data_IF_895717717632
#
_entry.id   IF_895717717632
#
_cell.length_a   1.000
_cell.length_b   1.000
_cell.length_c   1.000
_cell.angle_alpha   90.00
_cell.angle_beta   90.00
_cell.angle_gamma   90.00
#
_symmetry.space_group_name_H-M   'P 1'
#
loop_
_entity.id
_entity.type
_entity.pdbx_description
1 polymer ?
#
# COMPACT_ATOMS: atom_id res chain seq x y z
N UNK A 1 57.18 -38.68 -64.78
CA UNK A 1 56.58 -37.07 -63.76
C UNK A 1 55.74 -37.42 -63.34
N UNK A 2 55.72 -37.89 -61.72
CA UNK A 2 55.00 -38.32 -61.04
C UNK A 2 53.88 -37.18 -59.60
N UNK A 3 52.62 -36.77 -60.43
CA UNK A 3 51.75 -35.64 -59.23
C UNK A 3 51.39 -36.42 -58.34
N UNK A 4 51.75 -36.26 -56.92
CA UNK A 4 51.33 -36.68 -56.03
C UNK A 4 50.21 -35.95 -55.53
N UNK A 5 49.12 -36.16 -55.57
CA UNK A 5 47.74 -35.84 -54.75
C UNK A 5 47.97 -36.27 -53.47
N UNK A 6 47.98 -35.05 -52.76
CA UNK A 6 47.59 -35.23 -50.95
C UNK A 6 46.34 -34.88 -51.13
N UNK A 7 45.47 -35.58 -50.29
CA UNK A 7 44.41 -35.99 -49.93
C UNK A 7 43.95 -35.30 -48.58
N UNK A 8 43.88 -34.29 -48.06
CA UNK A 8 43.74 -33.54 -46.48
C UNK A 8 41.76 -33.77 -46.22
N UNK A 9 42.27 -35.05 -45.27
CA UNK A 9 40.74 -34.61 -44.58
C UNK A 9 40.27 -34.49 -43.68
N UNK A 10 39.82 -32.69 -43.88
CA UNK A 10 39.79 -32.26 -42.66
C UNK A 10 38.57 -33.09 -42.09
N UNK A 11 38.80 -33.42 -40.55
CA UNK A 11 37.51 -34.12 -39.55
C UNK A 11 36.82 -32.80 -39.00
N UNK A 12 35.77 -32.41 -39.34
CA UNK A 12 35.01 -31.51 -38.68
C UNK A 12 34.64 -31.88 -37.00
N UNK A 13 34.88 -31.41 -36.40
CA UNK A 13 34.93 -32.08 -34.81
C UNK A 13 33.92 -30.88 -34.45
N UNK A 14 32.41 -31.44 -34.98
CA UNK A 14 30.86 -30.76 -34.43
C UNK A 14 31.10 -30.68 -32.37
N UNK A 15 31.84 -29.66 -32.20
CA UNK A 15 31.50 -29.79 -30.85
C UNK A 15 30.08 -29.18 -30.54
N UNK A 16 29.03 -30.11 -30.04
CA UNK A 16 27.91 -29.83 -29.71
C UNK A 16 27.95 -29.26 -28.31
N UNK A 17 28.05 -27.87 -28.12
CA UNK A 17 27.74 -27.38 -26.90
C UNK A 17 25.97 -27.27 -26.43
N UNK A 18 25.73 -28.27 -26.23
CA UNK A 18 24.36 -28.26 -25.57
C UNK A 18 24.43 -27.66 -24.28
N UNK A 19 23.93 -26.21 -24.78
CA UNK A 19 23.79 -25.28 -23.95
C UNK A 19 22.36 -25.82 -22.95
N UNK A 20 23.16 -26.18 -21.20
CA UNK A 20 22.06 -26.50 -20.78
C UNK A 20 21.59 -25.36 -20.29
N UNK A 21 20.63 -25.24 -20.90
CA UNK A 21 19.51 -24.08 -20.44
C UNK A 21 19.31 -23.80 -18.96
N UNK A 22 19.69 -23.45 -18.25
CA UNK A 22 20.23 -23.44 -16.72
C UNK A 22 17.98 -23.27 -16.36
N UNK A 23 17.77 -24.16 -16.04
CA UNK A 23 16.19 -23.57 -15.24
C UNK A 23 16.02 -22.71 -15.17
N UNK A 24 15.76 -21.33 -15.24
CA UNK A 24 15.65 -20.11 -14.39
C UNK A 24 14.95 -20.15 -12.72
N UNK A 25 15.85 -20.25 -11.65
CA UNK A 25 15.18 -20.48 -10.64
C UNK A 25 13.53 -19.90 -10.47
N UNK A 26 12.61 -19.98 -10.18
CA UNK A 26 11.37 -19.46 -10.08
C UNK A 26 11.65 -18.30 -8.95
N UNK A 27 11.26 -16.90 -8.84
CA UNK A 27 11.19 -15.82 -7.51
C UNK A 27 10.48 -17.11 -6.32
N UNK A 28 11.08 -16.75 -5.40
CA UNK A 28 10.26 -17.11 -3.89
C UNK A 28 9.74 -15.67 -3.58
N UNK A 29 8.36 -16.23 -3.58
CA UNK A 29 7.23 -15.12 -2.88
C UNK A 29 6.44 -15.94 -1.56
N UNK A 30 6.48 -14.75 -0.55
CA UNK A 30 6.03 -15.27 0.48
C UNK A 30 4.48 -14.32 0.65
N UNK A 31 3.40 -15.63 0.60
CA UNK A 31 1.89 -15.01 1.13
C UNK A 31 1.59 -14.94 2.48
N UNK A 32 1.88 -13.73 2.66
CA UNK A 32 1.59 -13.58 4.12
C UNK A 32 -0.12 -13.06 4.50
N UNK A 33 -0.71 -13.81 5.15
CA UNK A 33 -2.66 -13.93 5.23
C UNK A 33 -2.98 -13.46 6.65
N UNK A 34 -4.18 -11.95 6.26
CA UNK A 34 -4.30 -11.23 7.17
C UNK A 34 -6.29 -11.57 7.39
N UNK A 35 -6.53 -12.66 6.59
CA UNK A 35 -7.74 -12.75 6.38
C UNK A 35 -8.89 -11.54 5.49
N UNK A 36 -9.54 -11.23 5.79
CA UNK A 36 -10.49 -10.75 5.21
C UNK A 36 -12.08 -11.37 4.16
N UNK A 37 -12.51 -11.10 3.18
CA UNK A 37 -12.72 -11.64 1.98
C UNK A 37 -12.71 -12.22 1.22
N UNK A 38 -11.45 -12.39 0.86
CA UNK A 38 -10.51 -13.10 -0.09
C UNK A 38 -10.55 -15.22 0.44
N UNK A 39 -10.40 -14.80 2.13
CA UNK A 39 -10.63 -15.84 2.58
C UNK A 39 -12.13 -16.05 3.23
N UNK A 40 -12.95 -15.47 2.75
CA UNK A 40 -13.99 -15.38 3.42
C UNK A 40 -15.58 -16.63 2.89
N UNK A 41 -16.15 -17.06 3.58
CA UNK A 41 -16.99 -18.13 3.19
C UNK A 41 -18.30 -18.00 3.79
N UNK A 42 -19.45 -17.81 2.20
CA UNK A 42 -21.00 -18.03 2.97
C UNK A 42 -21.65 -18.84 2.79
N UNK A 43 -22.53 -19.09 3.08
CA UNK A 43 -23.73 -20.11 3.18
C UNK A 43 -24.50 -20.12 1.86
N UNK A 44 -24.10 -18.90 0.50
CA UNK A 44 -25.44 -19.27 -0.55
C UNK A 44 -24.05 -18.52 -1.43
N UNK A 45 -24.65 -19.02 -2.84
CA UNK A 45 -23.45 -18.34 -4.13
C UNK A 45 -24.49 -17.08 -4.75
N UNK A 46 -24.96 -16.69 -4.10
CA UNK A 46 -26.07 -15.39 -4.18
C UNK A 46 -26.17 -14.13 -3.55
N UNK A 47 -25.63 -14.79 -2.16
CA UNK A 47 -25.86 -13.46 -0.73
C UNK A 47 -24.68 -13.05 -0.59
N UNK A 48 -24.98 -11.77 -0.19
CA UNK A 48 -23.55 -11.25 0.31
C UNK A 48 -23.42 -11.26 1.82
N UNK A 49 -24.03 -12.17 2.42
CA UNK A 49 -24.02 -12.68 3.75
C UNK A 49 -22.32 -13.23 3.78
N UNK A 50 -21.55 -13.42 4.51
CA UNK A 50 -20.47 -14.00 4.58
C UNK A 50 -19.21 -13.70 5.71
N UNK A 51 -18.74 -15.07 6.22
CA UNK A 51 -17.97 -14.22 7.30
C UNK A 51 -16.55 -14.52 6.73
N UNK A 52 -15.71 -13.20 7.36
CA UNK A 52 -14.35 -13.15 6.72
C UNK A 52 -13.41 -14.15 7.43
N UNK A 53 -12.25 -14.23 6.73
CA UNK A 53 -11.17 -14.99 7.06
C UNK A 53 -11.52 -16.61 7.76
N UNK A 54 -12.41 -17.40 7.19
CA UNK A 54 -12.47 -18.58 7.22
C UNK A 54 -12.05 -19.56 6.66
N UNK A 55 -11.32 -18.99 5.31
CA UNK A 55 -10.55 -20.24 4.86
C UNK A 55 -9.08 -19.97 4.92
N UNK A 56 -8.20 -20.76 5.27
CA UNK A 56 -6.63 -20.99 5.47
C UNK A 56 -6.02 -20.56 4.40
N UNK A 57 -5.12 -20.18 4.56
CA UNK A 57 -3.67 -19.67 3.36
C UNK A 57 -3.22 -20.79 2.53
N UNK A 58 -3.10 -22.00 2.78
CA UNK A 58 -2.66 -23.46 2.18
C UNK A 58 -3.83 -23.25 1.46
N UNK A 59 -5.19 -23.55 1.45
CA UNK A 59 -6.34 -23.78 0.99
C UNK A 59 -6.12 -22.51 -0.30
N UNK A 60 -6.19 -21.44 -0.01
CA UNK A 60 -5.77 -20.23 -0.80
C UNK A 60 -5.29 -20.26 -1.82
N UNK A 61 -4.03 -20.94 -1.45
CA UNK A 61 -2.74 -21.44 -2.49
C UNK A 61 -2.92 -22.75 -3.71
N UNK A 62 -4.04 -23.34 -2.66
CA UNK A 62 -3.96 -24.74 -3.33
C UNK A 62 -5.30 -24.43 -4.48
N UNK A 63 -5.96 -22.92 -4.35
CA UNK A 63 -7.22 -23.24 -5.18
C UNK A 63 -6.38 -22.35 -6.42
N UNK A 64 -5.22 -21.90 -6.98
CA UNK A 64 -4.79 -21.67 -7.67
C UNK A 64 -3.22 -22.03 -7.99
N UNK A 65 -3.44 -23.26 -8.43
CA UNK A 65 -2.31 -23.96 -8.92
C UNK A 65 -1.37 -23.54 -10.24
N UNK A 66 -1.55 -22.52 -10.81
CA UNK A 66 -1.03 -21.69 -11.46
C UNK A 66 -0.13 -20.79 -11.22
N UNK A 67 0.17 -20.18 -9.84
CA UNK A 67 0.92 -19.31 -9.16
C UNK A 67 2.01 -20.07 -9.16
N UNK A 68 2.19 -21.49 -9.25
CA UNK A 68 3.58 -22.35 -8.22
C UNK A 68 4.22 -22.72 -10.34
N UNK A 69 3.69 -22.32 -11.08
CA UNK A 69 4.29 -21.79 -12.51
C UNK A 69 5.26 -20.82 -12.74
N UNK A 70 5.17 -19.79 -11.67
CA UNK A 70 6.00 -18.37 -11.95
C UNK A 70 6.06 -18.57 -10.72
N UNK A 71 6.10 -18.95 -9.74
CA UNK A 71 6.77 -18.66 -8.31
C UNK A 71 6.79 -19.39 -7.38
N UNK A 72 7.80 -19.87 -6.52
CA UNK A 72 8.13 -20.46 -5.72
C UNK A 72 7.63 -20.00 -4.31
N UNK A 73 6.05 -20.57 -3.93
CA UNK A 73 5.48 -19.83 -3.23
C UNK A 73 5.20 -20.63 -1.77
N UNK A 74 5.64 -19.69 -0.57
CA UNK A 74 5.38 -19.93 0.54
C UNK A 74 4.57 -19.62 1.69
N UNK A 75 3.49 -19.84 2.63
CA UNK A 75 2.05 -18.91 3.00
C UNK A 75 3.07 -19.32 4.29
N UNK A 76 2.31 -17.88 4.92
CA UNK A 76 2.07 -17.67 6.53
C UNK A 76 0.63 -16.75 7.15
N UNK A 77 -0.05 -17.46 8.10
CA UNK A 77 -1.02 -16.91 8.77
C UNK A 77 -0.60 -16.20 9.77
N UNK A 78 -0.63 -14.14 9.17
CA UNK A 78 0.10 -13.94 10.38
C UNK A 78 -1.62 -13.22 11.40
N UNK A 79 -2.44 -13.03 10.78
CA UNK A 79 -3.59 -12.88 11.98
C UNK A 79 -4.82 -13.48 11.00
N UNK A 80 -5.87 -13.74 11.54
CA UNK A 80 -7.20 -13.98 10.87
C UNK A 80 -8.55 -12.70 10.94
N UNK A 81 -8.46 -11.82 10.27
CA UNK A 81 -9.54 -10.53 10.73
C UNK A 81 -10.16 -10.24 9.70
N UNK A 82 -11.38 -9.82 9.83
CA UNK A 82 -11.91 -8.95 8.83
C UNK A 82 -11.42 -7.22 9.53
N UNK A 83 -11.34 -6.56 8.05
CA UNK A 83 -9.93 -5.32 7.92
C UNK A 83 -10.59 -4.21 8.34
N UNK A 84 -11.87 -4.34 8.65
CA UNK A 84 -12.76 -3.25 9.80
C UNK A 84 -12.38 -3.64 11.25
N UNK A 85 -11.38 -4.32 11.50
CA UNK A 85 -11.21 -4.58 12.96
C UNK A 85 -9.57 -4.77 12.84
N UNK A 86 -8.88 -4.20 12.31
CA UNK A 86 -7.42 -4.23 11.86
C UNK A 86 -7.21 -2.78 12.41
N UNK A 87 -5.86 -3.02 13.24
CA UNK A 87 -5.33 -1.96 14.50
C UNK A 87 -3.74 -1.75 14.57
N UNK A 88 -3.47 -0.92 15.30
CA UNK A 88 -2.13 -0.68 15.18
C UNK A 88 -1.12 -1.83 15.48
N UNK A 89 -1.59 -2.56 16.65
CA UNK A 89 -0.99 -3.67 16.84
C UNK A 89 -0.45 -4.91 15.60
N UNK A 90 -1.70 -5.17 15.34
CA UNK A 90 -1.53 -5.86 13.42
C UNK A 90 -0.36 -5.14 12.72
N UNK A 91 -0.71 -4.10 12.63
CA UNK A 91 0.51 -3.11 11.56
C UNK A 91 2.17 -2.94 11.93
N UNK A 92 2.31 -3.24 12.81
CA UNK A 92 3.58 -3.16 13.41
C UNK A 92 4.31 -4.28 13.37
N UNK A 93 3.17 -5.77 13.73
CA UNK A 93 3.49 -6.81 13.73
C UNK A 93 3.51 -7.08 11.99
N UNK A 94 2.61 -7.13 11.23
CA UNK A 94 3.31 -7.52 10.12
C UNK A 94 3.93 -6.12 9.22
N UNK A 95 4.20 -5.26 9.60
CA UNK A 95 5.71 -4.68 9.06
C UNK A 95 6.76 -5.25 9.61
N UNK A 96 7.02 -5.76 10.96
CA UNK A 96 8.42 -6.41 11.36
C UNK A 96 8.10 -7.77 10.46
N UNK A 97 7.71 -8.43 10.20
CA UNK A 97 7.48 -9.83 9.58
C UNK A 97 8.03 -9.63 7.81
N UNK A 98 7.04 -8.29 7.53
CA UNK A 98 7.81 -8.15 5.72
C UNK A 98 8.99 -7.33 5.68
N UNK A 99 9.79 -6.59 6.86
CA UNK A 99 11.11 -6.62 6.86
C UNK A 99 12.00 -8.04 6.99
N UNK A 100 11.85 -8.26 8.40
CA UNK A 100 12.00 -9.74 8.30
C UNK A 100 12.33 -10.40 7.24
N UNK A 101 11.22 -10.74 6.48
CA UNK A 101 11.32 -11.65 4.96
C UNK A 101 11.99 -10.95 3.97
N UNK A 102 12.09 -9.94 3.66
CA UNK A 102 12.49 -9.10 2.26
C UNK A 102 14.49 -8.82 2.89
N UNK A 103 14.58 -9.03 3.99
CA UNK A 103 15.81 -8.87 4.00
C UNK A 103 16.82 -10.51 4.29
N UNK A 104 15.94 -10.97 3.85
CA UNK A 104 16.08 -12.43 3.64
C UNK A 104 16.51 -12.70 2.15
N UNK A 105 17.90 -13.38 1.77
CA UNK A 105 18.33 -13.41 0.46
C UNK A 105 17.74 -14.40 -0.73
N UNK A 106 17.28 -15.23 0.00
CA UNK A 106 16.22 -16.39 -0.52
C UNK A 106 14.89 -15.93 -0.78
N UNK A 107 14.77 -14.84 -0.52
CA UNK A 107 12.90 -14.14 -0.69
C UNK A 107 13.20 -12.97 -1.50
N UNK A 108 12.38 -13.26 -2.74
CA UNK A 108 12.17 -12.26 -3.59
C UNK A 108 11.11 -11.29 -3.47
N UNK A 109 9.88 -11.44 -3.25
CA UNK A 109 8.76 -10.53 -2.82
C UNK A 109 7.67 -10.95 -2.02
N UNK A 110 7.05 -10.49 -1.02
CA UNK A 110 6.06 -10.56 -0.87
C UNK A 110 4.33 -10.33 -0.74
N UNK A 111 3.82 -11.09 -1.02
CA UNK A 111 2.05 -10.92 -1.27
C UNK A 111 1.78 -10.71 -0.22
N UNK A 112 0.65 -9.76 0.20
CA UNK A 112 -0.07 -9.97 1.41
C UNK A 112 -1.51 -9.88 1.22
N UNK A 113 -2.00 -11.04 1.74
CA UNK A 113 -3.80 -11.06 1.71
C UNK A 113 -4.69 -10.08 2.57
N UNK A 114 -5.58 -9.49 2.24
CA UNK A 114 -6.31 -8.35 2.77
C UNK A 114 -7.88 -8.17 3.09
N UNK A 115 -8.60 -7.82 3.77
CA UNK A 115 -9.73 -7.37 3.69
C UNK A 115 -10.02 -5.73 2.77
N UNK A 116 -10.67 -5.67 1.93
CA UNK A 116 -10.97 -4.40 1.47
C UNK A 116 -11.24 -3.00 2.06
N UNK A 117 -11.86 -3.30 2.93
CA UNK A 117 -12.19 -1.70 3.85
C UNK A 117 -11.10 -1.08 4.38
N UNK A 118 -10.24 -1.54 4.40
CA UNK A 118 -9.05 -0.96 5.24
C UNK A 118 -7.61 -0.78 4.47
N UNK A 119 -7.33 -1.60 3.57
CA UNK A 119 -6.44 -2.34 2.62
C UNK A 119 -5.51 -1.07 2.17
N UNK A 120 -6.08 0.21 1.63
CA UNK A 120 -5.34 1.55 1.33
C UNK A 120 -4.76 1.48 2.83
N UNK A 121 -5.45 2.28 3.55
CA UNK A 121 -4.54 2.37 5.05
C UNK A 121 -3.17 1.20 5.51
N UNK A 122 -3.35 0.26 5.25
CA UNK A 122 -2.44 -0.90 5.90
C UNK A 122 -1.24 -0.84 4.30
N UNK A 123 -1.70 -0.65 3.03
CA UNK A 123 -1.31 -0.18 2.11
C UNK A 123 0.42 1.08 2.43
N UNK A 124 -0.72 1.49 2.63
CA UNK A 124 0.10 3.15 3.42
C UNK A 124 0.97 3.06 4.43
N UNK A 125 0.55 2.52 5.49
CA UNK A 125 1.31 1.85 6.69
C UNK A 125 2.89 1.60 6.13
N UNK A 126 2.41 0.47 5.55
CA UNK A 126 3.95 -0.69 5.06
C UNK A 126 4.41 0.33 3.99
N UNK A 127 4.15 1.13 3.28
CA UNK A 127 4.65 2.33 2.23
C UNK A 127 5.92 3.02 3.23
N UNK A 128 5.58 3.22 4.43
CA UNK A 128 6.00 4.24 5.20
C UNK A 128 7.20 3.66 5.83
N UNK A 129 6.95 2.45 6.33
CA UNK A 129 7.70 1.19 7.31
C UNK A 129 8.30 -0.14 6.40
N UNK A 130 8.17 0.11 5.30
CA UNK A 130 9.18 -1.34 4.66
C UNK A 130 9.98 -0.59 3.95
N UNK A 131 11.31 -0.72 4.67
CA UNK A 131 12.77 -0.52 3.94
C UNK A 131 13.34 -1.57 2.70
N UNK A 132 12.79 -1.91 1.79
CA UNK A 132 13.05 -2.47 0.36
C UNK A 132 13.05 -2.35 -0.94
N UNK A 133 13.96 -2.84 -1.99
CA UNK A 133 13.89 -2.95 -3.16
C UNK A 133 12.63 -3.55 -3.87
N UNK A 134 12.58 -4.52 -3.00
CA UNK A 134 11.59 -6.20 -3.05
C UNK A 134 10.26 -5.59 -3.25
N UNK A 135 9.41 -6.26 -4.49
CA UNK A 135 8.21 -6.13 -3.95
C UNK A 135 7.40 -6.00 -3.14
N UNK A 136 6.37 -5.34 -2.65
CA UNK A 136 5.07 -5.66 -1.99
C UNK A 136 4.06 -5.68 -2.21
N UNK A 137 2.84 -6.75 -2.20
CA UNK A 137 1.92 -6.42 -2.87
C UNK A 137 0.48 -7.16 -2.15
N UNK A 138 -0.10 -5.79 -1.39
CA UNK A 138 -1.70 -6.23 -1.06
C UNK A 138 -2.32 -6.67 -2.17
N UNK A 139 -3.45 -7.37 -1.91
CA UNK A 139 -4.48 -8.32 -2.70
C UNK A 139 -5.91 -8.25 -1.92
N UNK A 140 -6.81 -8.80 -2.78
CA UNK A 140 -8.08 -8.77 -1.86
C UNK A 140 -9.05 -9.24 -2.75
N UNK A 141 -10.28 -9.71 -2.09
CA UNK A 141 -11.94 -9.57 -3.08
C UNK A 141 -12.72 -8.87 -2.58
N UNK A 142 -13.56 -8.89 -3.48
CA UNK A 142 -14.72 -7.87 -2.89
C UNK A 142 -15.95 -8.93 -3.07
N UNK A 143 -15.98 -10.34 -3.87
CA UNK A 143 -17.04 -11.55 -3.45
C UNK A 143 -16.65 -12.67 -2.59
N UNK A 144 -16.89 -13.21 -1.80
CA UNK A 144 -16.45 -13.99 -1.01
C UNK A 144 -15.53 -15.53 -1.50
N UNK A 145 -15.58 -16.32 -1.65
CA UNK A 145 -14.62 -17.47 -2.43
C UNK A 145 -15.96 -18.00 -2.80
N UNK A 146 -17.05 -18.52 -1.92
CA UNK A 146 -18.12 -19.32 -2.69
C UNK A 146 -19.39 -18.95 -3.44
N UNK A 147 -19.04 -17.14 -3.77
CA UNK A 147 -19.68 -16.49 -4.39
C UNK A 147 -19.12 -16.85 -6.12
N UNK A 148 -21.00 -16.77 -6.80
CA UNK A 148 -21.21 -16.81 -8.19
C UNK A 148 -19.86 -15.55 -8.65
N UNK A 149 -19.24 -15.67 -9.69
CA UNK A 149 -17.83 -15.31 -10.08
C UNK A 149 -16.77 -14.59 -8.84
N UNK A 150 -16.89 -15.40 -8.10
CA UNK A 150 -15.96 -14.78 -7.02
C UNK A 150 -14.53 -14.18 -7.85
N UNK A 151 -13.47 -13.25 -7.08
CA UNK A 151 -12.55 -12.23 -7.97
C UNK A 151 -11.44 -12.61 -7.33
N UNK A 152 -11.30 -13.51 -6.19
CA UNK A 152 -10.46 -13.65 -4.97
C UNK A 152 -9.36 -14.47 -6.29
N UNK A 153 -9.32 -15.68 -6.58
CA UNK A 153 -8.18 -15.94 -7.52
C UNK A 153 -7.92 -15.45 -8.49
N UNK A 154 -8.18 -14.79 -9.45
CA UNK A 154 -7.96 -13.79 -10.43
C UNK A 154 -7.13 -13.05 -9.79
N UNK A 155 -7.40 -12.20 -8.77
CA UNK A 155 -6.50 -11.45 -7.83
C UNK A 155 -5.32 -11.91 -7.79
N UNK A 156 -5.47 -12.95 -6.71
CA UNK A 156 -4.41 -13.48 -6.19
C UNK A 156 -3.22 -13.94 -6.66
N UNK A 157 -3.83 -14.61 -8.10
CA UNK A 157 -3.08 -14.78 -9.67
C UNK A 157 -2.14 -13.63 -9.66
N UNK A 158 -2.88 -12.44 -9.85
CA UNK A 158 -2.35 -11.32 -10.78
C UNK A 158 -1.21 -10.51 -9.60
N UNK A 159 -1.71 -10.44 -8.41
CA UNK A 159 -0.65 -10.04 -7.41
C UNK A 159 0.36 -11.01 -7.18
N UNK A 160 0.43 -12.32 -7.27
CA UNK A 160 1.76 -13.30 -7.43
C UNK A 160 2.90 -12.82 -8.78
N UNK A 161 2.06 -12.94 -9.94
CA UNK A 161 2.43 -12.10 -11.36
C UNK A 161 3.51 -10.37 -10.89
N UNK A 162 2.76 -9.99 -10.27
CA UNK A 162 2.85 -8.37 -10.03
C UNK A 162 4.37 -8.95 -8.89
N UNK A 163 4.22 -9.31 -7.86
CA UNK A 163 5.45 -9.96 -7.08
C UNK A 163 6.48 -10.42 -7.73
N UNK A 164 6.38 -11.45 -8.76
CA UNK A 164 7.52 -12.19 -8.67
C UNK A 164 7.65 -11.10 -10.34
N UNK A 165 7.92 -10.36 -10.80
CA UNK A 165 7.51 -9.38 -11.98
C UNK A 165 9.38 -8.54 -11.70
N UNK A 166 10.33 -8.60 -12.21
CA UNK A 166 11.98 -7.79 -12.46
C UNK A 166 11.34 -6.21 -12.07
N UNK A 167 9.87 -6.36 -13.06
CA UNK A 167 9.89 -4.94 -13.63
C UNK A 167 8.91 -4.27 -12.16
N UNK A 168 8.84 -5.43 -10.97
CA UNK A 168 8.03 -4.29 -9.93
C UNK A 168 9.13 -3.97 -8.30
N UNK A 169 10.62 -4.28 -9.07
CA UNK A 169 11.14 -3.84 -8.32
C UNK A 169 11.48 -2.23 -8.04
N UNK A 170 11.87 -1.82 -6.79
CA UNK A 170 11.82 -0.51 -6.52
C UNK A 170 10.34 0.13 -6.90
N UNK A 171 9.55 -0.18 -6.65
CA UNK A 171 7.80 -0.02 -7.28
C UNK A 171 7.31 0.66 -5.54
N UNK A 172 7.77 0.23 -4.79
CA UNK A 172 7.33 0.19 -2.45
C UNK A 172 5.97 -0.70 -2.92
N UNK A 173 5.24 -0.40 -1.76
CA UNK A 173 4.33 -1.25 -1.78
C UNK A 173 3.28 -0.93 -2.60
N UNK A 174 2.58 -2.12 -3.45
CA UNK A 174 1.67 -1.91 -4.31
C UNK A 174 0.18 -2.59 -4.04
N UNK A 175 -0.86 -1.97 -4.83
CA UNK A 175 -2.11 -3.08 -4.47
C UNK A 175 -2.64 -3.23 -5.65
N UNK A 176 -2.87 -4.57 -5.81
CA UNK A 176 -3.70 -5.45 -7.14
C UNK A 176 -4.97 -5.59 -7.22
N UNK A 177 -5.52 -5.35 -7.47
CA UNK A 177 -6.95 -5.67 -7.59
C UNK A 177 -7.38 -5.45 -8.80
N UNK A 178 -8.38 -6.32 -9.53
CA UNK A 178 -9.01 -6.35 -10.14
C UNK A 178 -8.00 -6.04 -12.21
N UNK A 179 -7.13 -6.52 -11.77
CA UNK A 179 -6.30 -6.83 -12.83
C UNK A 179 -5.43 -5.09 -12.95
N UNK A 180 -5.55 -4.40 -12.24
CA UNK A 180 -4.90 -3.19 -12.35
C UNK A 180 -3.92 -3.13 -10.69
N UNK A 181 -2.96 -2.35 -10.98
CA UNK A 181 -1.51 -2.12 -9.74
C UNK A 181 -1.78 -0.46 -9.60
N UNK A 182 -1.68 -0.36 -8.39
CA UNK A 182 -1.78 1.16 -7.85
C UNK A 182 -0.94 0.68 -7.11
N UNK A 183 -0.52 2.60 -6.75
CA UNK A 183 0.79 2.85 -5.89
C UNK A 183 -0.31 3.14 -4.09
N UNK A 184 0.37 2.85 -3.21
CA UNK A 184 -0.10 2.79 -2.05
C UNK A 184 -0.35 4.29 -1.50
N UNK A 185 0.10 5.28 -1.90
CA UNK A 185 0.16 6.84 -1.73
C UNK A 185 -1.82 7.27 -2.39
N UNK A 186 -2.34 7.02 -3.65
CA UNK A 186 -3.25 6.90 -3.75
C UNK A 186 -4.39 6.31 -3.97
N UNK A 187 -4.11 4.92 -3.82
CA UNK A 187 -5.38 3.67 -3.84
C UNK A 187 -6.11 3.77 -2.87
N UNK A 188 -7.55 4.17 -3.40
CA UNK A 188 -8.90 3.97 -2.22
C UNK A 188 -9.80 3.31 -2.61
N UNK A 189 -10.68 2.78 -1.87
CA UNK A 189 -11.93 2.28 -1.81
C UNK A 189 -12.93 2.89 -2.25
N UNK A 190 -13.44 3.22 -3.99
CA UNK A 190 -14.01 4.19 -3.92
C UNK A 190 -15.84 3.57 -4.09
N UNK A 191 -15.76 2.24 -3.84
CA UNK A 191 -17.27 1.71 -4.16
C UNK A 191 -17.81 0.64 -2.77
N UNK A 192 -18.96 0.62 -2.47
CA UNK A 192 -19.17 -0.59 -1.32
C UNK A 192 -19.39 -1.73 -2.10
N UNK A 193 -19.46 -1.85 -3.31
CA UNK A 193 -20.07 -3.29 -3.84
C UNK A 193 -19.16 -4.12 -4.99
N UNK A 194 -18.64 -2.81 -5.94
CA UNK A 194 -17.97 -3.79 -7.52
C UNK A 194 -16.89 -3.80 -7.24
N UNK A 195 -16.48 -4.87 -7.73
CA UNK A 195 -15.33 -5.28 -7.59
C UNK A 195 -14.14 -4.53 -8.29
N UNK A 196 -14.56 -3.40 -9.22
CA UNK A 196 -13.90 -2.50 -9.65
C UNK A 196 -14.04 -1.23 -8.60
N UNK A 197 -13.84 -1.42 -7.55
CA UNK A 197 -13.86 -0.83 -6.41
C UNK A 197 -12.33 0.23 -6.06
N UNK A 198 -11.28 -0.31 -6.41
CA UNK A 198 -9.91 0.39 -5.88
C UNK A 198 -9.74 1.01 -7.20
N UNK A 199 -9.33 2.67 -6.74
CA UNK A 199 -8.78 3.34 -7.72
C UNK A 199 -7.80 4.21 -7.30
N UNK A 200 -7.04 4.87 -8.35
CA UNK A 200 -6.13 5.84 -7.72
C UNK A 200 -6.64 7.56 -8.27
N UNK A 201 -7.22 8.38 -7.58
CA UNK A 201 -8.47 9.23 -8.41
C UNK A 201 -7.02 10.53 -8.72
N UNK A 202 -6.31 10.96 -8.13
CA UNK A 202 -5.36 11.51 -8.20
C UNK A 202 -4.53 11.41 -9.66
N UNK A 203 -3.75 10.17 -9.13
CA UNK A 203 -2.45 9.83 -10.41
C UNK A 203 -2.59 8.28 -11.07
N UNK A 204 -3.73 7.94 -10.92
CA UNK A 204 -4.51 7.08 -11.91
C UNK A 204 -3.54 5.60 -11.11
N UNK A 205 -3.83 4.44 -12.17
CA UNK A 205 -3.26 3.08 -11.99
C UNK A 205 -1.56 3.55 -12.29
N UNK A 206 -0.63 2.66 -11.89
CA UNK A 206 0.51 2.41 -12.12
C UNK A 206 0.88 1.43 -13.37
N UNK A 207 -0.13 0.37 -13.53
CA UNK A 207 0.02 -0.63 -14.61
C UNK A 207 -1.02 -1.32 -14.62
N UNK A 208 -1.11 -2.47 -15.08
CA UNK A 208 -2.42 -3.54 -15.15
C UNK A 208 -1.52 -4.92 -15.01
N UNK A 209 -2.17 -6.25 -15.22
CA UNK A 209 -2.02 -7.33 -15.37
C UNK A 209 -2.79 -7.89 -16.25
N UNK A 210 -1.98 -8.45 -17.60
CA UNK A 210 -2.81 -9.11 -18.67
C UNK A 210 -1.78 -10.73 -19.08
N UNK A 211 -2.09 -11.53 -19.40
CA UNK A 211 -1.96 -13.11 -19.82
C UNK A 211 -0.37 -13.09 -18.69
N UNK A 212 -1.03 -12.69 -17.32
CA UNK A 212 0.20 -13.22 -16.89
C UNK A 212 1.61 -12.71 -16.64
N UNK A 213 1.41 -11.42 -17.45
CA UNK A 213 2.47 -10.55 -17.68
C UNK A 213 2.01 -9.26 -16.67
N UNK A 214 2.58 -8.35 -16.33
CA UNK A 214 2.54 -7.04 -15.96
C UNK A 214 2.70 -5.98 -16.49
N UNK A 215 2.35 -4.73 -16.98
CA UNK A 215 2.61 -3.55 -17.86
C UNK A 215 2.37 -2.36 -17.12
N UNK A 216 3.85 -1.53 -16.70
CA UNK A 216 3.51 -0.46 -16.02
C UNK A 216 3.42 0.52 -17.38
N UNK A 217 2.59 1.32 -16.97
CA UNK A 217 2.18 3.19 -17.63
C UNK A 217 3.83 3.50 -17.54
N UNK A 218 4.41 3.40 -16.07
CA UNK A 218 5.87 4.36 -16.14
C UNK A 218 6.83 3.62 -15.81
N UNK A 219 8.20 4.13 -16.42
CA UNK A 219 9.18 3.11 -16.02
C UNK A 219 9.46 4.08 -14.43
N UNK A 220 10.04 2.81 -14.00
CA UNK A 220 10.61 3.21 -12.07
C UNK A 220 12.26 4.20 -13.26
N UNK A 221 12.12 5.97 -12.19
CA UNK A 221 13.46 6.21 -12.93
C UNK A 221 14.63 5.44 -11.84
N UNK A 222 15.53 4.93 -12.80
CA UNK A 222 17.18 4.00 -12.94
C UNK A 222 17.51 5.19 -11.51
N UNK A 223 17.96 6.51 -12.42
CA UNK A 223 18.48 7.46 -12.00
C UNK A 223 18.11 8.05 -10.82
N UNK A 224 17.04 8.33 -10.46
CA UNK A 224 16.47 9.17 -9.27
C UNK A 224 16.44 8.12 -8.58
N UNK A 225 15.87 6.98 -8.64
CA UNK A 225 15.77 5.99 -7.54
C UNK A 225 14.27 6.44 -6.81
N UNK A 226 13.37 6.94 -7.88
CA UNK A 226 12.61 8.22 -7.32
C UNK A 226 10.49 8.06 -7.65
N UNK A 227 9.98 7.64 -7.36
CA UNK A 227 8.68 7.86 -7.73
C UNK A 227 8.73 9.55 -7.57
N UNK A 228 7.82 9.80 -9.07
CA UNK A 228 7.60 11.39 -9.21
C UNK A 228 6.43 11.85 -8.82
N UNK A 229 6.02 12.56 -7.96
CA UNK A 229 5.38 12.56 -6.65
C UNK A 229 5.27 14.44 -7.60
N UNK A 230 3.80 14.99 -6.71
CA UNK A 230 3.51 16.14 -7.44
C UNK A 230 4.70 17.29 -7.04
N UNK A 231 4.83 18.52 -7.71
CA UNK A 231 5.97 19.37 -7.80
C UNK A 231 4.67 20.50 -7.51
N UNK A 232 5.11 21.20 -6.47
CA UNK A 232 4.39 22.00 -6.37
C UNK A 232 5.88 23.57 -5.64
N UNK A 233 5.58 24.42 -6.46
CA UNK A 233 6.92 25.45 -6.11
C UNK A 233 8.47 25.04 -6.55
N UNK A 234 8.30 24.86 -7.47
CA UNK A 234 10.10 24.25 -8.00
C UNK A 234 11.13 23.55 -6.55
N UNK A 235 9.75 23.09 -5.72
CA UNK A 235 10.53 22.01 -4.61
C UNK A 235 11.37 20.89 -5.60
N UNK A 236 12.48 20.39 -5.33
CA UNK A 236 13.15 19.11 -6.00
C UNK A 236 12.22 17.96 -5.29
N UNK A 237 12.09 16.97 -6.14
CA UNK A 237 11.21 15.68 -5.74
C UNK A 237 12.24 14.93 -4.50
N UNK A 238 11.65 14.86 -3.70
CA UNK A 238 11.52 13.31 -2.82
C UNK A 238 11.28 12.26 -3.00
N UNK A 239 11.98 11.05 -2.88
CA UNK A 239 11.54 10.35 -3.20
C UNK A 239 10.78 9.88 -1.80
N UNK A 240 9.33 9.62 -1.78
CA UNK A 240 8.39 8.54 -1.01
C UNK A 240 9.25 7.97 -0.22
N UNK A 241 10.28 6.80 -0.83
CA UNK A 241 10.86 5.64 -0.12
C UNK A 241 11.65 6.03 0.78
N UNK A 242 12.21 7.52 0.86
CA UNK A 242 13.41 8.84 1.21
C UNK A 242 12.54 8.66 2.82
N UNK A 243 11.15 8.65 2.78
CA UNK A 243 10.34 8.78 3.84
C UNK A 243 9.62 7.54 4.52
N UNK A 244 10.81 7.36 5.35
CA UNK A 244 10.79 6.17 6.29
C UNK A 244 10.94 5.90 7.35
N UNK A 245 10.01 5.03 8.14
CA UNK A 245 9.74 5.70 9.77
C UNK A 245 9.87 4.01 10.44
N UNK A 246 11.30 3.85 10.77
CA UNK A 246 12.11 2.64 11.58
C UNK A 246 10.65 2.72 12.90
N UNK A 247 9.71 1.73 12.39
CA UNK A 247 9.31 1.16 13.79
C UNK A 247 10.13 0.33 14.65
N UNK A 248 10.65 -0.38 14.18
CA UNK A 248 11.30 -1.89 15.12
C UNK A 248 11.52 -1.98 16.50
N UNK A 249 11.27 -0.76 16.91
CA UNK A 249 11.34 0.09 18.23
C UNK A 249 9.81 0.27 18.98
N UNK A 250 9.20 0.83 18.26
CA UNK A 250 7.84 1.13 18.77
C UNK A 250 6.88 0.12 19.35
N UNK A 251 6.90 0.02 20.54
CA UNK A 251 5.42 -0.68 20.85
C UNK A 251 4.13 -0.09 21.02
N UNK A 252 3.73 0.57 20.32
CA UNK A 252 2.90 1.41 20.64
C UNK A 252 2.90 3.03 19.81
N UNK A 253 1.70 2.72 18.73
CA UNK A 253 1.74 4.06 18.01
C UNK A 253 0.91 5.22 19.00
N UNK A 254 1.18 6.68 18.71
CA UNK A 254 0.35 7.64 18.99
C UNK A 254 -0.67 7.72 18.79
N UNK A 255 -1.94 7.78 19.34
CA UNK A 255 -3.03 8.16 19.74
C UNK A 255 -3.73 9.17 18.95
N UNK A 256 -4.15 9.37 17.68
CA UNK A 256 -4.76 9.87 16.42
C UNK A 256 -5.61 9.84 15.86
N UNK A 257 -6.67 10.74 15.50
CA UNK A 257 -7.74 10.49 15.76
C UNK A 257 -8.40 11.03 14.52
N UNK A 258 -9.21 11.10 13.59
CA UNK A 258 -10.36 11.94 12.68
C UNK A 258 -11.70 12.37 13.33
N UNK A 259 -11.63 13.65 13.07
CA UNK A 259 -13.11 14.26 13.49
C UNK A 259 -13.57 15.02 11.67
N UNK A 260 -14.71 14.57 11.27
CA UNK A 260 -15.06 14.94 9.77
C UNK A 260 -16.29 15.99 9.95
N UNK A 261 -16.11 16.74 9.20
CA UNK A 261 -16.52 18.17 9.06
C UNK A 261 -17.90 18.32 8.18
N UNK A 262 -19.31 18.86 8.44
CA UNK A 262 -20.03 18.60 7.68
C UNK A 262 -21.01 19.98 8.23
N UNK A 263 -21.99 20.02 7.71
CA UNK A 263 -22.97 21.75 7.70
C UNK A 263 -23.58 21.05 9.40
N UNK A 264 -23.09 22.37 10.04
CA UNK A 264 -23.96 22.59 11.62
C UNK A 264 -22.61 21.77 12.40
N UNK A 265 -21.52 21.18 12.14
CA UNK A 265 -20.61 20.79 13.14
C UNK A 265 -20.42 21.43 14.27
N UNK A 266 -20.55 20.47 15.46
CA UNK A 266 -19.91 21.29 16.53
C UNK A 266 -18.76 20.44 17.26
N UNK A 267 -18.15 21.04 18.01
CA UNK A 267 -16.94 21.12 18.56
C UNK A 267 -16.62 19.33 19.57
N UNK A 268 -17.75 18.75 19.72
CA UNK A 268 -18.17 18.11 20.78
C UNK A 268 -16.73 16.81 20.40
N UNK A 269 -16.96 16.75 18.97
CA UNK A 269 -15.75 15.13 18.69
C UNK A 269 -14.09 15.57 18.88
N UNK A 270 -13.82 17.01 18.82
CA UNK A 270 -12.44 17.63 18.90
C UNK A 270 -12.13 17.93 20.63
N UNK A 271 -13.68 17.96 21.38
CA UNK A 271 -12.90 18.20 22.83
C UNK A 271 -13.36 16.50 23.31
N UNK A 272 -13.80 15.53 22.69
CA UNK A 272 -13.56 14.44 23.48
C UNK A 272 -12.69 13.89 23.13
N UNK A 273 -11.81 14.06 21.76
CA UNK A 273 -9.92 13.55 21.90
C UNK A 273 -9.59 14.58 22.53
N UNK A 274 -9.51 15.80 23.16
CA UNK A 274 -8.95 16.31 23.65
C UNK A 274 -9.16 16.08 25.35
N UNK A 275 -9.65 15.22 25.61
CA UNK A 275 -9.91 14.88 27.06
C UNK A 275 -9.86 13.40 27.19
N UNK A 276 -10.09 12.68 25.94
CA UNK A 276 -9.20 11.39 26.02
C UNK A 276 -7.31 11.88 25.78
N UNK A 277 -7.05 12.79 25.89
CA UNK A 277 -5.47 12.92 25.56
C UNK A 277 -4.55 12.38 24.12
N UNK A 278 -5.90 12.28 22.87
CA UNK A 278 -5.04 12.16 21.63
C UNK A 278 -3.75 13.08 21.50
N UNK A 279 -2.91 12.44 20.51
CA UNK A 279 -1.71 13.09 20.26
C UNK A 279 -1.38 13.84 19.09
N UNK A 280 -2.66 13.27 18.20
CA UNK A 280 -3.44 13.93 17.23
C UNK A 280 -4.70 14.12 16.65
N UNK A 281 -5.39 15.42 15.50
CA UNK A 281 -6.51 15.13 14.91
C UNK A 281 -5.93 15.18 13.68
N UNK A 282 -6.94 14.54 13.17
CA UNK A 282 -6.81 15.01 11.58
C UNK A 282 -8.22 15.40 11.71
N UNK A 283 -8.19 16.51 11.09
CA UNK A 283 -9.71 17.37 10.36
C UNK A 283 -10.02 17.18 9.38
N UNK A 284 -11.01 16.09 9.18
CA UNK A 284 -11.39 15.76 7.82
C UNK A 284 -12.64 17.05 6.89
N UNK A 285 -12.18 18.28 6.53
CA UNK A 285 -13.11 19.55 5.83
C UNK A 285 -13.35 19.35 5.26
N UNK A 286 -14.29 20.17 4.92
CA UNK A 286 -15.03 20.56 3.84
C UNK A 286 -14.25 21.15 2.36
N UNK A 287 -14.80 21.29 1.43
CA UNK A 287 -13.92 21.81 0.30
C UNK A 287 -12.12 21.54 0.15
N UNK A 288 -11.52 22.65 0.27
CA UNK A 288 -9.57 22.40 0.71
C UNK A 288 -9.92 22.65 2.15
N UNK A 289 -10.13 21.35 2.92
CA UNK A 289 -9.86 21.51 4.32
C UNK A 289 -10.77 22.58 5.24
N UNK A 290 -11.64 23.06 4.68
CA UNK A 290 -12.62 24.33 5.24
C UNK A 290 -13.17 23.61 6.75
N UNK A 291 -12.69 24.51 7.78
CA UNK A 291 -13.35 24.22 9.18
C UNK A 291 -14.61 24.83 9.67
N UNK A 292 -15.58 24.45 9.84
CA UNK A 292 -16.77 24.94 10.61
C UNK A 292 -16.42 26.16 11.90
N UNK A 293 -17.06 27.14 12.14
CA UNK A 293 -17.24 27.73 12.62
C UNK A 293 -16.88 27.69 14.13
N UNK A 294 -18.19 26.88 14.71
CA UNK A 294 -18.00 26.01 15.95
C UNK A 294 -16.91 25.14 16.33
N UNK A 295 -16.52 24.40 15.46
CA UNK A 295 -15.15 23.42 15.69
C UNK A 295 -13.53 24.07 15.72
N UNK A 296 -13.79 25.45 15.19
CA UNK A 296 -12.42 25.87 15.09
C UNK A 296 -11.86 26.32 16.35
N UNK A 297 -12.57 26.57 17.12
CA UNK A 297 -12.11 27.33 18.62
C UNK A 297 -11.77 26.15 19.58
N UNK A 298 -12.02 25.17 19.70
CA UNK A 298 -11.76 23.49 19.61
C UNK A 298 -10.24 23.00 19.26
N UNK A 299 -10.14 23.09 17.82
CA UNK A 299 -8.88 22.66 17.62
C UNK A 299 -7.57 23.97 17.65
N UNK A 300 -7.72 24.81 18.22
CA UNK A 300 -7.15 26.16 18.22
C UNK A 300 -6.66 25.77 19.83
N UNK A 301 -7.72 25.01 20.47
CA UNK A 301 -7.76 24.50 22.05
C UNK A 301 -6.82 23.14 22.24
N UNK A 302 -7.10 22.19 21.37
CA UNK A 302 -6.02 21.16 21.13
C UNK A 302 -4.81 21.60 20.86
N UNK A 303 -4.32 23.00 19.75
CA UNK A 303 -3.10 22.88 19.69
C UNK A 303 -2.33 23.74 21.34
N UNK A 304 -3.25 24.38 21.76
CA UNK A 304 -2.63 25.03 23.27
C UNK A 304 -1.95 23.84 24.12
N UNK A 305 -2.98 22.47 23.65
CA UNK A 305 -2.48 21.66 24.67
C UNK A 305 -1.13 21.14 24.01
N UNK A 306 -0.87 21.31 23.11
CA UNK A 306 0.26 20.64 22.46
C UNK A 306 -0.11 18.82 21.30
N UNK A 307 -1.46 18.67 21.07
CA UNK A 307 -2.12 18.24 19.92
C UNK A 307 -2.11 18.88 18.88
N UNK A 308 -1.14 18.04 18.17
CA UNK A 308 -1.13 18.51 16.82
C UNK A 308 -2.29 18.43 15.46
N UNK A 309 -2.51 19.10 14.86
CA UNK A 309 -3.49 19.26 13.68
C UNK A 309 -3.32 19.34 12.68
N UNK A 310 -3.90 18.11 11.51
CA UNK A 310 -3.92 17.94 10.46
C UNK A 310 -4.97 18.52 9.86
N UNK A 311 -5.13 19.65 9.05
CA UNK A 311 -6.13 19.68 8.21
C UNK A 311 -6.06 18.64 6.70
N UNK A 312 -7.24 17.88 6.23
CA UNK A 312 -7.58 17.31 5.15
C UNK A 312 -8.94 17.51 4.90
N UNK A 313 -9.25 17.00 3.91
CA UNK A 313 -10.74 16.67 2.84
C UNK A 313 -11.24 15.75 3.16
N UNK A 314 -12.56 15.40 3.34
CA UNK A 314 -14.13 14.71 3.04
C UNK A 314 -13.79 14.45 1.22
N UNK A 315 -13.41 15.91 0.75
CA UNK A 315 -13.13 15.50 -0.92
C UNK A 315 -12.45 14.59 -1.32
N UNK A 316 -12.79 13.25 -2.33
CA UNK A 316 -12.37 12.37 -2.39
C UNK A 316 -10.92 12.79 -3.58
N UNK A 317 -10.90 13.67 -4.13
CA UNK A 317 -9.69 14.34 -4.71
C UNK A 317 -9.31 15.52 -4.85
N UNK A 318 -7.92 16.09 -5.17
CA UNK A 318 -7.48 17.19 -4.82
C UNK A 318 -7.13 17.68 -3.72
N UNK A 319 -6.40 18.62 -3.50
CA UNK A 319 -5.09 18.94 -2.48
C UNK A 319 -5.68 19.22 -1.16
N UNK A 320 -5.60 19.68 -0.20
CA UNK A 320 -5.66 20.31 1.10
C UNK A 320 -4.60 21.18 0.82
N UNK A 321 -4.43 22.53 0.11
CA UNK A 321 -3.52 23.46 0.02
C UNK A 321 -3.09 24.21 1.28
N UNK A 322 -1.89 24.36 1.68
CA UNK A 322 -1.20 25.15 2.77
C UNK A 322 -1.47 26.51 2.51
N UNK A 323 -2.02 27.17 3.55
CA UNK A 323 -2.08 28.96 4.00
C UNK A 323 -3.01 29.04 2.50
N UNK A 324 -3.92 28.33 2.21
CA UNK A 324 -5.34 28.96 1.31
C UNK A 324 -6.24 30.08 2.64
N UNK A 325 -7.54 28.70 2.47
CA UNK A 325 -8.56 29.85 3.00
C UNK A 325 -8.31 29.67 4.62
N UNK A 326 -7.29 28.86 5.59
CA UNK A 326 -7.38 28.94 6.73
C UNK A 326 -5.81 29.10 6.82
N UNK A 327 -5.61 30.14 7.56
CA UNK A 327 -3.64 30.49 7.98
C UNK A 327 -2.86 29.41 9.05
N UNK A 328 -2.50 28.32 8.38
CA UNK A 328 -2.22 27.39 9.32
C UNK A 328 -1.35 27.54 9.74
N UNK A 329 0.10 28.81 9.31
CA UNK A 329 1.49 29.33 9.96
C UNK A 329 0.84 29.65 10.92
N UNK A 330 -0.22 30.69 10.90
CA UNK A 330 -0.56 31.77 11.93
C UNK A 330 -1.27 30.00 13.59
N UNK A 331 -2.02 29.09 12.66
CA UNK A 331 -2.54 28.31 14.01
C UNK A 331 -1.70 27.51 14.01
N UNK A 332 -0.60 26.89 13.47
CA UNK A 332 0.20 25.54 13.68
C UNK A 332 -0.31 24.16 13.05
N UNK A 333 -1.30 24.38 12.24
CA UNK A 333 -2.04 23.65 11.39
C UNK A 333 -1.19 22.51 10.40
N UNK A 334 -1.55 21.81 9.79
CA UNK A 334 -0.71 20.99 8.49
C UNK A 334 -1.53 21.04 8.13
N UNK A 335 -1.14 21.10 6.60
CA UNK A 335 -2.25 21.14 5.36
C UNK A 335 -1.54 19.14 4.95
N UNK A 336 -2.82 18.46 4.87
CA UNK A 336 -2.22 17.05 4.22
C UNK A 336 -2.29 17.12 2.53
N UNK A 337 -2.16 17.85 1.84
CA UNK A 337 -1.93 18.17 0.46
C UNK A 337 -2.48 16.92 -0.22
N UNK A 338 -2.16 16.06 -0.83
CA UNK A 338 -3.30 15.08 -1.57
C UNK A 338 -3.45 13.56 -0.69
N UNK A 339 -3.19 13.63 0.47
CA UNK A 339 -3.30 12.71 1.41
C UNK A 339 -4.82 12.61 2.01
N UNK A 340 -5.64 11.65 2.01
CA UNK A 340 -7.15 11.52 2.31
C UNK A 340 -7.13 11.37 3.83
N UNK A 341 -8.00 11.42 4.54
CA UNK A 341 -8.14 11.67 6.37
C UNK A 341 -7.40 10.25 7.27
N UNK A 342 -7.71 9.23 6.27
CA UNK A 342 -7.24 8.10 6.38
C UNK A 342 -5.83 8.12 6.28
N UNK A 343 -5.08 8.18 5.55
CA UNK A 343 -3.39 8.39 5.57
C UNK A 343 -2.76 9.19 5.84
N UNK A 344 -3.61 10.66 5.98
CA UNK A 344 -2.89 11.41 7.11
C UNK A 344 -2.99 11.39 8.15
N UNK A 345 -3.87 10.46 8.68
CA UNK A 345 -3.70 9.70 10.31
C UNK A 345 -2.55 9.05 10.16
N UNK A 346 -2.40 8.34 9.30
CA UNK A 346 -1.34 7.40 9.40
C UNK A 346 -0.10 8.45 9.41
N UNK A 347 0.07 9.13 8.85
CA UNK A 347 1.28 9.61 8.49
C UNK A 347 1.53 10.56 10.22
N UNK A 348 0.62 10.90 10.51
CA UNK A 348 0.55 11.72 11.58
C UNK A 348 1.38 11.39 12.45
N UNK A 349 0.44 9.95 12.43
CA UNK A 349 1.08 8.64 14.05
C UNK A 349 2.57 8.30 13.90
N UNK A 350 2.65 8.09 12.85
CA UNK A 350 4.38 8.01 12.05
C UNK A 350 5.23 9.30 12.68
N UNK A 351 4.30 10.12 12.37
CA UNK A 351 5.43 11.48 12.31
C UNK A 351 5.49 11.82 13.91
N UNK A 352 4.48 11.48 14.39
CA UNK A 352 4.72 11.96 15.78
C UNK A 352 5.13 11.00 16.90
N UNK A 353 6.00 9.78 16.29
CA UNK A 353 7.31 8.86 16.73
C UNK A 353 8.26 9.47 16.55
N UNK A 354 8.45 10.58 15.77
CA UNK A 354 9.98 10.87 15.71
C UNK A 354 9.74 12.64 16.57
N UNK A 355 8.80 13.81 16.12
CA UNK A 355 8.69 14.90 16.74
C UNK A 355 7.31 15.20 16.87
N UNK A 356 7.27 16.36 17.68
CA UNK A 356 6.17 17.17 17.68
C UNK A 356 6.03 18.63 17.36
N UNK A 357 6.94 18.88 16.46
CA UNK A 357 6.69 19.80 15.71
C UNK A 357 6.28 20.29 14.46
N UNK A 358 5.06 21.03 14.76
CA UNK A 358 4.41 20.76 13.23
C UNK A 358 4.93 21.47 12.09
N UNK A 359 6.38 22.25 12.11
CA UNK A 359 7.01 22.74 11.12
C UNK A 359 7.54 21.52 10.37
N UNK A 360 8.09 20.93 11.41
CA UNK A 360 8.67 19.48 10.80
C UNK A 360 7.82 18.36 10.36
N UNK A 361 6.81 18.20 10.57
CA UNK A 361 5.60 17.25 10.65
C UNK A 361 4.79 17.69 9.00
N UNK A 362 4.55 19.30 9.09
CA UNK A 362 4.50 19.82 7.79
C UNK A 362 5.64 19.26 6.24
N UNK A 363 6.55 19.40 6.90
CA UNK A 363 8.13 18.77 5.61
C UNK A 363 7.20 17.14 5.06
N UNK A 364 7.16 16.41 6.49
CA UNK A 364 6.77 15.05 5.59
C UNK A 364 5.13 14.86 4.83
N UNK A 365 4.39 15.70 5.27
CA UNK A 365 3.38 15.99 4.48
C UNK A 365 3.34 16.44 2.98
N UNK A 366 4.43 17.50 3.20
CA UNK A 366 5.14 17.88 1.70
C UNK A 366 5.32 17.16 0.61
N UNK A 367 5.77 15.76 0.66
CA UNK A 367 6.58 14.73 -0.43
C UNK A 367 4.40 14.22 -0.45
N UNK A 368 3.27 14.55 -0.07
CA UNK A 368 2.35 14.06 -0.52
C UNK A 368 1.56 14.66 -1.76
#
# INVERSE_FOLDING_TARGET
>A
MFKRFVTVVAALVLVATAGFAQAKELPKVYILATGGTIAGSGSSATNSNYTAGQVAIGTLIDAVPAMKDIADIEGEQVVNIGSQDMSNAVWLKLAARVNELLHRNDVDAVVITHGTDTMEETAFFLSLTVKSEKPVVLVGAMRPSTAISADGPANLYNAVVVAASAASKDRGVLVCMNGKVYGADDVTKTNTMSVETFQAPNAGAEGYVNNGEVFYYRPVCADCGKRLHYVHKGAVYTDTRDLYFDVSKVKELPKVGIAYGYADAGREVVDAMIEKNYKGIVYAGVGNGNIHKNVFPALEEARKKGILVVRSSRVPTGATTLDAEVDDAKYGFVASWGLNPQKARILLMLALTKTHDWKKVQEYFNNF
#
